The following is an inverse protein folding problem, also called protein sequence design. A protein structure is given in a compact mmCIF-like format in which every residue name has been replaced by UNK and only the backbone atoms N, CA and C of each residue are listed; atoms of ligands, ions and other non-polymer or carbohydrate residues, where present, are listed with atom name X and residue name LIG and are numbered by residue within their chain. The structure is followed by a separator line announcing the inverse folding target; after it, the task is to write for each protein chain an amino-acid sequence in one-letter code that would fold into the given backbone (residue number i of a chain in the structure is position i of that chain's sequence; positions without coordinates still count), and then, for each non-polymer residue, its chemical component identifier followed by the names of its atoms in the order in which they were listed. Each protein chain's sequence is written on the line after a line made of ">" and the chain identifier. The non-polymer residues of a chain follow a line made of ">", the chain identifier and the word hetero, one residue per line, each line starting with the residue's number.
data_IF_214095524326
#
_entry.id   IF_214095524326
#
_cell.length_a   1.000
_cell.length_b   1.000
_cell.length_c   1.000
_cell.angle_alpha   90.00
_cell.angle_beta   90.00
_cell.angle_gamma   90.00
#
_symmetry.space_group_name_H-M   'P 1'
#
loop_
_entity.id
_entity.type
_entity.pdbx_description
1 polymer ?
#
# COMPACT_ATOMS: atom_id res chain seq x y z
N UNK A 1 7.66 -5.07 -5.71
CA UNK A 1 6.87 -4.19 -4.87
C UNK A 1 6.82 -5.09 -3.98
N UNK A 2 6.61 -4.66 -2.40
CA UNK A 2 5.71 -4.79 -1.35
C UNK A 2 4.11 -4.76 -1.34
N UNK A 3 3.39 -5.06 -2.27
CA UNK A 3 2.34 -4.66 -2.13
C UNK A 3 1.82 -5.33 -3.54
N UNK A 4 0.34 -5.82 -3.47
CA UNK A 4 0.19 -6.45 -4.91
C UNK A 4 -1.67 -5.24 -4.32
N UNK A 5 -1.60 -5.32 -6.00
CA UNK A 5 -3.58 -4.88 -6.16
C UNK A 5 -4.35 -6.25 -6.75
N UNK A 6 -5.26 -6.38 -5.93
CA UNK A 6 -5.85 -7.48 -6.06
C UNK A 6 -7.94 -7.00 -6.33
N UNK A 7 -8.51 -7.17 -7.72
CA UNK A 7 -9.50 -6.94 -8.30
C UNK A 7 -10.44 -8.35 -7.57
N UNK A 8 -11.54 -7.60 -6.82
CA UNK A 8 -13.04 -7.98 -6.56
C UNK A 8 -13.68 -7.74 -6.82
N UNK A 9 -15.54 -8.12 -6.95
CA UNK A 9 -16.85 -7.57 -6.97
C UNK A 9 -17.08 -6.74 -5.85
N UNK A 10 -17.76 -5.68 -5.77
CA UNK A 10 -18.01 -5.21 -4.72
C UNK A 10 -17.90 -3.84 -4.78
N UNK A 11 -18.41 -2.81 -3.96
CA UNK A 11 -19.21 -1.39 -4.09
C UNK A 11 -16.80 -0.42 -3.88
N UNK A 12 -15.82 -1.58 -3.65
CA UNK A 12 -14.49 -0.83 -3.87
C UNK A 12 -13.68 -2.11 -4.12
N UNK A 13 -13.27 -2.20 -5.31
CA UNK A 13 -13.26 -3.72 -6.24
C UNK A 13 -11.67 -3.41 -6.21
N UNK A 14 -10.82 -2.76 -5.43
CA UNK A 14 -9.52 -2.85 -6.00
C UNK A 14 -8.90 -3.02 -4.78
N UNK A 15 -8.65 -4.29 -3.96
CA UNK A 15 -7.83 -4.23 -2.55
C UNK A 15 -6.38 -4.03 -2.28
N UNK A 16 -5.72 -3.75 -1.66
CA UNK A 16 -4.43 -3.60 -1.83
C UNK A 16 -3.90 -4.66 -0.55
N UNK A 17 -3.31 -5.61 -1.15
CA UNK A 17 -2.66 -6.54 0.24
C UNK A 17 -1.29 -6.46 0.03
N UNK A 18 -0.83 -6.57 1.57
CA UNK A 18 0.66 -6.70 1.85
C UNK A 18 1.27 -8.00 1.37
N UNK A 19 2.29 -8.30 0.44
CA UNK A 19 2.90 -9.46 -0.42
C UNK A 19 3.85 -10.55 0.73
N UNK A 20 3.76 -9.90 1.85
CA UNK A 20 4.77 -10.68 2.85
C UNK A 20 3.79 -11.04 3.79
N UNK A 21 2.99 -10.51 3.81
CA UNK A 21 2.05 -10.61 5.12
C UNK A 21 0.51 -11.54 4.90
N UNK A 22 0.22 -11.03 3.53
CA UNK A 22 -0.91 -10.97 3.14
C UNK A 22 -2.26 -10.14 3.27
N UNK A 23 -2.12 -9.64 4.05
CA UNK A 23 -2.65 -8.60 4.75
C UNK A 23 -3.33 -7.54 4.17
N UNK A 24 -4.43 -7.09 3.87
CA UNK A 24 -5.56 -6.20 3.35
C UNK A 24 -4.74 -5.07 3.62
N UNK A 25 -4.47 -4.25 3.14
CA UNK A 25 -3.67 -2.68 3.83
C UNK A 25 -4.87 -1.58 3.56
N UNK A 26 -5.72 -1.71 2.33
CA UNK A 26 -6.27 -0.73 1.92
C UNK A 26 -7.34 -1.06 0.83
N UNK A 27 -8.49 -0.66 0.51
CA UNK A 27 -9.45 -0.96 -0.43
C UNK A 27 -9.71 0.92 -1.59
N UNK A 28 -10.05 0.36 -2.57
CA UNK A 28 -10.24 1.06 -3.64
C UNK A 28 -11.20 1.79 -4.36
N UNK A 29 -11.45 2.23 -4.58
CA UNK A 29 -13.21 2.58 -6.13
C UNK A 29 -12.31 2.44 -7.28
N UNK A 30 -11.57 2.59 -7.66
CA UNK A 30 -10.57 2.71 -8.90
C UNK A 30 -9.03 2.15 -8.85
N UNK A 31 -8.33 1.38 -9.45
CA UNK A 31 -6.92 0.99 -9.80
C UNK A 31 -5.84 1.92 -9.31
N UNK A 32 -6.23 3.15 -10.08
CA UNK A 32 -5.42 4.40 -9.75
C UNK A 32 -5.24 4.76 -8.64
N UNK A 33 -6.42 5.36 -7.67
CA UNK A 33 -6.23 5.43 -6.44
C UNK A 33 -5.86 3.93 -5.90
N UNK A 34 -5.25 3.18 -5.93
CA UNK A 34 -4.62 1.60 -5.59
C UNK A 34 -3.85 1.91 -5.48
N UNK A 35 -3.01 2.62 -6.90
CA UNK A 35 -2.35 2.67 -7.21
C UNK A 35 -1.28 3.61 -6.57
N UNK A 36 -1.69 4.97 -6.37
CA UNK A 36 -1.05 6.18 -5.47
C UNK A 36 -1.68 5.65 -4.32
N UNK A 37 -2.48 4.95 -3.63
CA UNK A 37 -2.45 4.21 -2.31
C UNK A 37 -1.01 3.60 -1.95
N UNK A 38 -0.68 3.06 -3.18
CA UNK A 38 0.73 2.09 -2.76
C UNK A 38 2.14 3.03 -2.72
N UNK A 39 2.19 4.01 -3.66
CA UNK A 39 3.41 4.68 -4.17
C UNK A 39 3.71 5.61 -2.49
N UNK A 40 1.72 6.52 -2.66
CA UNK A 40 2.31 7.01 -1.10
C UNK A 40 2.83 6.10 0.36
N UNK A 41 2.60 5.14 0.49
CA UNK A 41 2.71 3.95 1.67
C UNK A 41 4.43 3.62 1.32
N UNK A 42 4.81 3.52 0.00
CA UNK A 42 6.17 3.24 -0.35
C UNK A 42 6.97 4.33 0.20
N UNK A 43 6.63 5.59 -0.21
CA UNK A 43 7.57 6.88 0.16
C UNK A 43 7.41 6.73 1.89
N UNK A 44 6.01 6.70 2.39
CA UNK A 44 6.29 6.75 3.70
C UNK A 44 7.37 5.28 4.44
N UNK A 45 7.39 4.41 4.13
CA UNK A 45 8.06 3.47 4.52
C UNK A 45 9.71 3.81 4.49
N UNK A 46 10.22 4.45 3.17
CA UNK A 46 11.57 4.39 3.14
C UNK A 46 11.67 5.93 3.86
N UNK A 47 10.76 6.66 4.43
CA UNK A 47 10.52 8.37 5.12
C UNK A 47 11.17 7.79 6.98
N UNK A 48 10.31 6.76 6.86
CA UNK A 48 10.12 6.07 8.46
C UNK A 48 11.34 5.23 8.58
N UNK A 49 12.01 4.59 7.60
CA UNK A 49 13.40 3.87 7.79
C UNK A 49 14.43 5.38 8.10
N UNK A 50 14.33 6.35 7.05
CA UNK A 50 15.22 7.78 7.28
C UNK A 50 15.21 8.29 9.08
N UNK A 51 13.92 7.89 9.24
CA UNK A 51 13.59 8.93 10.64
C UNK A 51 13.90 7.81 11.48
N UNK A 52 13.86 6.42 11.75
CA UNK A 52 14.34 5.81 12.49
C UNK A 52 15.92 5.48 13.18
N UNK A 53 16.74 5.97 11.67
CA UNK A 53 18.44 6.08 11.84
C UNK A 53 18.60 7.34 12.25
N UNK A 54 17.99 8.60 12.17
CA UNK A 54 18.49 9.88 12.44
C UNK A 54 18.48 10.34 13.89
N UNK A 55 18.46 9.53 15.03
CA UNK A 55 18.14 9.98 16.54
C UNK A 55 19.58 9.46 17.08
N UNK A 56 20.66 10.50 16.17
CA UNK A 56 21.59 10.17 17.05
C UNK A 56 22.06 11.50 17.96
#
# INVERSE_FOLDING_TARGET
>A
MPYKIEHRSGKRPWKIVRSDTGTVVGSSATKADAEASIRARMSAETEAKKKRGGRR
#
